data_IF_239305080341
#
_entry.id   IF_239305080341
#
_cell.length_a   1.000
_cell.length_b   1.000
_cell.length_c   1.000
_cell.angle_alpha   90.00
_cell.angle_beta   90.00
_cell.angle_gamma   90.00
#
_symmetry.space_group_name_H-M   'P 1'
#
loop_
_entity.id
_entity.type
_entity.pdbx_description
1 polymer ?
#
# COMPACT_ATOMS: atom_id res chain seq x y z
N UNK A 1 31.86 -4.12 -9.69
CA UNK A 1 31.59 -3.20 -8.77
C UNK A 1 30.17 -2.81 -8.40
N UNK A 2 29.54 -3.06 -7.45
CA UNK A 2 28.23 -2.82 -7.03
C UNK A 2 28.28 -1.46 -6.44
N UNK A 3 27.74 -0.25 -7.18
CA UNK A 3 27.76 1.06 -6.86
C UNK A 3 26.45 1.35 -5.91
N UNK A 4 26.98 1.71 -4.68
CA UNK A 4 25.97 2.32 -3.65
C UNK A 4 25.06 3.38 -4.20
N UNK A 5 23.44 2.91 -4.40
CA UNK A 5 22.71 3.90 -5.03
C UNK A 5 21.80 4.46 -3.53
N UNK A 6 22.00 5.80 -3.28
CA UNK A 6 20.81 6.01 -2.60
C UNK A 6 19.35 6.72 -3.29
N UNK A 7 18.21 6.23 -2.52
CA UNK A 7 17.22 6.46 -2.86
C UNK A 7 16.19 7.44 -1.84
N UNK A 8 15.87 8.84 -2.48
CA UNK A 8 14.84 9.71 -2.27
C UNK A 8 13.50 9.50 -2.64
N UNK A 9 12.46 9.56 -1.84
CA UNK A 9 11.23 9.14 -1.61
C UNK A 9 11.18 10.70 -2.59
N UNK A 10 9.93 10.36 -3.66
CA UNK A 10 9.66 11.73 -4.17
C UNK A 10 8.61 11.75 -4.65
N UNK A 11 7.90 13.10 -3.84
CA UNK A 11 6.47 13.23 -3.70
C UNK A 11 5.66 13.25 -5.31
N UNK A 12 5.00 12.47 -5.57
CA UNK A 12 3.91 12.73 -7.12
C UNK A 12 3.62 11.36 -7.61
N UNK A 13 4.39 10.37 -7.34
CA UNK A 13 3.91 8.85 -8.00
C UNK A 13 3.41 8.23 -6.68
N UNK A 14 2.42 7.68 -7.22
CA UNK A 14 1.69 6.58 -6.17
C UNK A 14 2.61 5.41 -5.48
N UNK A 15 3.23 4.77 -6.78
CA UNK A 15 4.05 3.54 -6.32
C UNK A 15 5.37 3.65 -7.67
N UNK A 16 6.28 3.51 -7.17
CA UNK A 16 7.45 3.53 -7.50
C UNK A 16 8.78 2.34 -7.44
N UNK A 17 8.48 1.45 -8.33
CA UNK A 17 10.05 0.54 -8.16
C UNK A 17 11.35 1.10 -7.89
N UNK A 18 12.03 1.06 -7.23
CA UNK A 18 13.35 1.90 -6.93
C UNK A 18 14.30 0.58 -6.98
N UNK A 19 14.44 -0.87 -6.60
CA UNK A 19 15.19 -2.18 -6.68
C UNK A 19 14.23 -3.48 -7.65
N UNK A 20 14.88 -4.37 -7.99
CA UNK A 20 14.54 -5.75 -8.89
C UNK A 20 16.06 -6.38 -8.78
N UNK A 21 15.37 -7.55 -8.60
CA UNK A 21 16.34 -8.54 -8.49
C UNK A 21 15.95 -9.86 -9.14
N UNK A 22 15.87 -9.18 -10.70
CA UNK A 22 15.28 -10.53 -11.47
C UNK A 22 13.78 -10.94 -11.18
N UNK A 23 13.59 -11.94 -11.46
CA UNK A 23 12.22 -12.59 -11.05
C UNK A 23 12.01 -12.86 -9.55
N UNK A 24 12.90 -12.58 -8.71
CA UNK A 24 13.04 -13.06 -6.85
C UNK A 24 11.75 -11.82 -6.35
N UNK A 25 12.21 -11.13 -6.33
CA UNK A 25 11.79 -9.72 -5.53
C UNK A 25 11.68 -8.79 -6.17
N UNK A 26 11.02 -7.77 -5.92
CA UNK A 26 11.37 -5.68 -5.96
C UNK A 26 10.55 -5.27 -5.07
N UNK A 27 11.94 -4.27 -4.70
CA UNK A 27 11.41 -2.95 -3.65
C UNK A 27 10.81 -1.77 -4.36
N UNK A 28 9.86 -1.15 -3.65
CA UNK A 28 9.48 -0.04 -4.06
C UNK A 28 9.00 1.34 -2.89
N UNK A 29 8.88 2.43 -3.73
CA UNK A 29 8.17 3.30 -2.73
C UNK A 29 6.68 3.84 -2.95
N UNK A 30 5.49 3.46 -2.21
CA UNK A 30 4.82 4.21 -1.95
C UNK A 30 4.28 4.70 -1.35
N UNK A 31 3.18 5.71 -1.61
CA UNK A 31 3.03 6.73 -1.27
C UNK A 31 0.89 6.99 -1.32
N UNK A 32 0.32 6.39 -0.43
CA UNK A 32 -1.28 6.48 -1.17
C UNK A 32 -2.02 8.10 -1.17
N UNK A 33 -2.36 7.41 -2.39
CA UNK A 33 -3.40 8.46 -3.21
C UNK A 33 -4.16 8.88 -2.15
N UNK A 34 -5.28 7.95 -1.66
CA UNK A 34 -6.38 8.66 -0.80
C UNK A 34 -5.80 9.00 0.42
N UNK A 35 -6.60 9.83 0.96
CA UNK A 35 -6.09 11.10 2.37
C UNK A 35 -7.59 10.94 3.06
N UNK A 36 -8.65 9.62 2.98
CA UNK A 36 -9.18 9.11 4.25
C UNK A 36 -10.04 8.12 3.55
N UNK A 37 -10.48 7.53 4.81
CA UNK A 37 -10.87 6.45 4.82
C UNK A 37 -12.47 6.03 3.52
N UNK A 38 -13.08 7.13 3.06
CA UNK A 38 -14.15 7.50 2.19
C UNK A 38 -13.75 7.58 1.18
N UNK A 39 -12.20 7.91 0.47
CA UNK A 39 -11.83 7.49 -1.09
C UNK A 39 -11.24 6.49 -1.56
N UNK A 40 -10.99 5.58 -0.21
CA UNK A 40 -11.23 4.22 -0.50
C UNK A 40 -12.45 3.56 -1.40
N UNK A 41 -12.57 3.91 -2.39
CA UNK A 41 -13.65 2.95 -3.20
C UNK A 41 -13.33 1.84 -3.62
N UNK A 42 -11.99 1.22 -4.06
CA UNK A 42 -11.71 -0.02 -4.84
C UNK A 42 -10.72 -1.08 -3.59
N UNK A 43 -10.19 -2.22 -3.63
CA UNK A 43 -9.66 -2.60 -2.44
C UNK A 43 -8.86 -3.98 -3.97
N UNK A 44 -7.56 -3.99 -3.59
CA UNK A 44 -6.71 -4.88 -4.34
C UNK A 44 -6.38 -6.14 -3.77
N UNK A 45 -5.81 -7.36 -4.34
CA UNK A 45 -5.23 -8.31 -3.26
C UNK A 45 -4.70 -9.03 -4.28
N UNK A 46 -3.34 -9.34 -4.02
CA UNK A 46 -2.15 -10.02 -4.94
C UNK A 46 -2.44 -11.14 -4.85
N UNK A 47 -1.82 -12.22 -5.75
CA UNK A 47 -1.82 -13.20 -5.80
C UNK A 47 -0.23 -13.79 -5.04
N UNK A 48 0.16 -13.02 -4.18
CA UNK A 48 1.65 -13.48 -3.47
C UNK A 48 1.30 -12.57 -2.45
N UNK A 49 1.83 -12.38 -1.25
CA UNK A 49 2.01 -11.73 -0.02
C UNK A 49 3.12 -10.29 -0.74
N UNK A 50 2.70 -9.21 0.07
CA UNK A 50 2.79 -7.81 0.10
C UNK A 50 3.79 -7.23 1.18
N UNK A 51 4.82 -6.58 1.51
CA UNK A 51 5.28 -6.47 2.93
C UNK A 51 5.24 -4.96 2.69
N UNK A 52 4.32 -3.99 3.70
CA UNK A 52 4.78 -2.44 4.02
C UNK A 52 5.69 -2.42 5.10
N UNK A 53 6.44 -1.38 4.90
CA UNK A 53 7.69 -0.65 6.06
C UNK A 53 6.80 0.64 6.31
N UNK A 54 6.64 1.39 7.67
CA UNK A 54 6.69 3.01 7.02
C UNK A 54 8.01 3.30 6.95
N UNK A 55 8.50 4.45 6.43
CA UNK A 55 9.34 5.21 6.08
C UNK A 55 9.11 6.61 7.09
N UNK A 56 8.10 6.94 6.84
CA UNK A 56 8.00 8.31 7.41
C UNK A 56 6.45 8.54 7.36
N UNK A 57 6.12 9.75 7.85
CA UNK A 57 4.67 10.23 8.22
C UNK A 57 3.63 8.96 9.00
N UNK A 58 2.07 9.39 8.16
CA UNK A 58 0.95 8.65 8.92
C UNK A 58 0.72 7.93 7.42
N UNK A 59 0.51 6.57 7.48
CA UNK A 59 -0.70 5.57 6.32
C UNK A 59 -1.78 4.66 7.77
N UNK A 60 -2.53 4.71 7.34
CA UNK A 60 -3.83 3.51 7.30
C UNK A 60 -3.98 2.56 6.34
N UNK A 61 -3.99 1.13 6.58
CA UNK A 61 -3.87 -0.18 6.29
C UNK A 61 -5.43 0.13 5.66
N UNK A 62 -6.32 -0.50 4.92
CA UNK A 62 -7.80 -0.34 4.83
C UNK A 62 -7.46 -2.18 4.80
N UNK A 63 -7.98 -2.88 5.07
CA UNK A 63 -8.13 -4.33 5.15
C UNK A 63 -9.02 -5.36 4.86
N UNK A 64 -9.47 -6.15 4.14
CA UNK A 64 -10.43 -6.67 4.08
C UNK A 64 -10.46 -8.54 3.66
N UNK A 65 -10.61 -9.33 4.84
CA UNK A 65 -10.83 -10.98 4.50
C UNK A 65 -11.83 -11.47 3.12
N UNK A 66 -12.82 -10.82 3.37
CA UNK A 66 -14.31 -11.68 2.94
C UNK A 66 -14.56 -10.40 1.68
N UNK A 67 -13.97 -9.34 1.23
CA UNK A 67 -14.41 -7.75 0.89
C UNK A 67 -15.29 -7.39 1.05
N UNK A 68 -16.07 -7.36 2.37
CA UNK A 68 -17.29 -6.79 2.64
C UNK A 68 -16.99 -6.45 4.06
N UNK A 69 -16.07 -7.06 5.01
CA UNK A 69 -15.86 -6.42 6.44
C UNK A 69 -14.65 -5.57 6.20
N UNK A 70 -14.61 -4.36 6.46
CA UNK A 70 -13.49 -3.93 6.76
C UNK A 70 -13.20 -3.22 8.19
N UNK A 71 -11.72 -3.58 7.98
CA UNK A 71 -10.80 -2.68 9.35
C UNK A 71 -9.63 -1.56 9.01
N UNK A 72 -8.86 -0.82 9.90
CA UNK A 72 -8.10 -0.16 9.69
C UNK A 72 -6.89 -0.40 10.54
N UNK A 73 -5.64 -0.01 10.06
CA UNK A 73 -4.61 -0.67 10.86
C UNK A 73 -3.88 0.26 10.38
N UNK A 74 -3.28 1.26 11.60
CA UNK A 74 -2.46 2.43 11.34
C UNK A 74 -1.13 2.12 11.61
N UNK A 75 0.10 2.13 10.72
CA UNK A 75 1.07 1.60 10.23
C UNK A 75 2.19 2.60 11.33
N UNK A 76 2.96 2.09 12.07
CA UNK A 76 4.04 1.99 13.07
C UNK A 76 5.31 2.22 12.48
N UNK A 77 6.09 3.22 12.99
CA UNK A 77 7.72 3.18 12.38
C UNK A 77 8.18 1.76 12.89
N UNK A 78 9.35 1.35 12.45
CA UNK A 78 9.72 0.28 12.84
C UNK A 78 9.11 -1.19 13.08
N UNK A 79 7.69 -1.55 12.58
CA UNK A 79 6.86 -2.44 12.50
C UNK A 79 6.86 -3.01 10.97
N UNK A 80 6.88 -4.41 10.39
CA UNK A 80 6.94 -5.04 9.59
C UNK A 80 4.82 -5.80 9.32
N UNK A 81 4.64 -5.09 8.05
CA UNK A 81 2.61 -5.23 8.09
C UNK A 81 3.38 -6.31 6.26
N UNK A 82 2.74 -7.93 6.77
CA UNK A 82 2.39 -8.34 5.71
C UNK A 82 1.01 -8.63 5.37
N UNK A 83 0.76 -8.48 3.89
CA UNK A 83 -0.39 -8.41 3.64
C UNK A 83 -0.78 -9.64 2.31
N UNK A 84 -2.08 -10.46 2.58
CA UNK A 84 -2.11 -11.40 1.52
C UNK A 84 -3.73 -11.48 1.61
N UNK A 85 -4.41 -10.35 1.97
CA UNK A 85 -6.13 -10.33 1.70
C UNK A 85 -6.28 -8.81 1.08
N UNK A 86 -7.32 -8.72 0.53
CA UNK A 86 -7.86 -7.27 0.34
C UNK A 86 -7.54 -6.13 0.96
N UNK A 87 -6.69 -5.27 0.24
CA UNK A 87 -6.11 -3.92 1.01
C UNK A 87 -6.32 -2.88 -0.37
N UNK A 88 -6.00 -1.74 0.68
CA UNK A 88 -5.88 -0.85 0.16
C UNK A 88 -5.08 0.38 1.35
N UNK A 89 -4.63 1.60 0.51
CA UNK A 89 -4.22 2.43 2.52
C UNK A 89 -4.75 4.06 1.83
N UNK A 90 -4.56 5.21 3.11
CA UNK A 90 -4.85 6.30 2.76
C UNK A 90 -4.13 7.08 4.03
N UNK A 91 -3.59 8.24 3.46
CA UNK A 91 -3.22 9.31 4.36
C UNK A 91 -3.84 10.43 5.13
N UNK A 92 -4.22 9.78 6.79
CA UNK A 92 -5.43 10.35 7.31
C UNK A 92 -4.75 12.30 6.77
N UNK A 93 -6.25 13.14 6.49
CA UNK A 93 -6.04 14.19 6.30
C UNK A 93 -4.90 14.52 5.55
N UNK A 94 -4.46 14.17 4.53
CA UNK A 94 -3.56 14.58 3.83
C UNK A 94 -1.67 14.79 4.32
N UNK A 95 -2.11 14.31 5.50
CA UNK A 95 -0.50 14.35 6.20
C UNK A 95 0.77 13.39 5.41
N UNK A 96 2.05 14.03 5.61
CA UNK A 96 2.48 12.98 5.23
C UNK A 96 2.76 11.63 5.06
N UNK A 97 2.99 10.20 4.00
CA UNK A 97 2.49 9.29 3.84
C UNK A 97 3.61 8.15 3.45
N UNK A 98 4.85 7.61 3.52
CA UNK A 98 5.69 7.08 2.51
C UNK A 98 5.89 5.92 3.39
N UNK A 99 5.51 4.13 2.38
CA UNK A 99 6.20 3.46 3.00
C UNK A 99 7.22 2.93 2.06
N UNK A 100 8.07 2.01 2.53
CA UNK A 100 8.61 1.06 1.73
C UNK A 100 7.49 -0.27 1.51
N UNK A 101 7.62 -0.55 0.29
CA UNK A 101 6.83 -2.48 -0.61
C UNK A 101 8.09 -3.03 -0.57
N UNK A 102 7.72 -4.19 -0.52
CA UNK A 102 8.58 -5.94 -0.75
C UNK A 102 7.64 -6.73 -1.35
N UNK A 103 7.50 -6.86 -2.48
CA UNK A 103 6.65 -8.14 -3.29
C UNK A 103 7.54 -8.85 -4.54
N UNK A 104 6.61 -9.66 -4.71
CA UNK A 104 7.20 -10.68 -5.76
C UNK A 104 6.99 -9.41 -7.40
N UNK A 105 7.77 -9.98 -8.21
CA UNK A 105 7.84 -9.49 -9.57
C UNK A 105 7.27 -9.77 -10.10
N UNK A 106 6.29 -10.65 -10.24
CA UNK A 106 4.93 -11.37 -11.20
C UNK A 106 4.22 -11.50 -10.08
N UNK A 107 3.50 -10.30 -9.50
CA UNK A 107 2.29 -10.36 -8.85
C UNK A 107 0.93 -10.06 -9.88
N UNK A 108 0.10 -10.94 -9.72
CA UNK A 108 -1.53 -10.67 -10.56
C UNK A 108 -2.02 -9.85 -9.07
N UNK A 109 -3.17 -9.30 -9.91
CA UNK A 109 -3.74 -8.47 -8.81
C UNK A 109 -5.18 -8.62 -8.97
N UNK A 110 -5.65 -8.68 -8.33
CA UNK A 110 -7.61 -8.77 -8.25
C UNK A 110 -8.24 -7.43 -7.92
N UNK A 111 -9.27 -7.23 -8.18
CA UNK A 111 -9.49 -5.61 -7.57
C UNK A 111 -11.30 -5.84 -7.33
N UNK A 112 -11.84 -5.37 -6.00
CA UNK A 112 -12.99 -5.50 -5.60
C UNK A 112 -13.62 -3.94 -5.66
N UNK A 113 -14.92 -3.57 -6.25
CA UNK A 113 -14.88 -2.25 -5.96
C UNK A 113 -16.01 -2.49 -4.33
N UNK A 114 -15.59 -1.14 -3.66
CA UNK A 114 -16.34 -1.32 -2.65
C UNK A 114 -17.43 -0.15 -3.00
N UNK A 115 -18.77 -1.15 -3.18
CA UNK A 115 -19.90 -0.18 -3.18
C UNK A 115 -20.26 0.84 -2.12
N UNK A 116 -20.18 2.11 -2.46
CA UNK A 116 -21.15 3.38 -2.08
C UNK A 116 -22.18 3.33 -1.36
N UNK A 117 -22.58 2.47 -0.65
CA UNK A 117 -24.51 2.47 -0.06
C UNK A 117 -24.36 4.18 0.28
N UNK A 118 -25.04 4.75 -0.89
CA UNK A 118 -26.45 6.32 -1.39
C UNK A 118 -27.02 6.03 -0.10
N UNK A 119 -26.46 6.42 1.19
CA UNK A 119 -27.00 6.81 2.39
C UNK A 119 -28.06 7.79 1.92
N UNK A 120 -29.24 7.59 0.88
CA UNK A 120 -29.81 8.39 1.12
C UNK A 120 -30.85 9.39 2.75
N UNK A 121 -30.90 10.69 2.95
CA UNK A 121 -30.62 11.51 3.78
C UNK A 121 -32.65 11.14 4.45
#
# INVERSE_FOLDING_TARGET
MIAMKVVTPQTGDRWRVVFRDGDRWQAGIYIPENVSREEVVVLERHSRPELFVLLEGKIILVLSEDGATLREVEMEPGKLYIVEEWHNAYRPGGAKGVALVVEAPDVGTEYISLEIACREA
#
